data_IF_445333531564
#
_entry.id   IF_445333531564
#
_cell.length_a   1.000
_cell.length_b   1.000
_cell.length_c   1.000
_cell.angle_alpha   90.00
_cell.angle_beta   90.00
_cell.angle_gamma   90.00
#
_symmetry.space_group_name_H-M   'P 1'
#
loop_
_entity.id
_entity.type
_entity.pdbx_description
1 polymer ?
#
# COMPACT_ATOMS: atom_id res chain seq x y z
N UNK A 1 10.95 -22.20 -5.59
CA UNK A 1 11.31 -21.33 -6.65
C UNK A 1 10.82 -20.20 -5.98
N UNK A 2 11.43 -19.34 -5.10
CA UNK A 2 10.63 -18.14 -4.68
C UNK A 2 9.84 -16.80 -5.33
N UNK A 3 8.47 -16.46 -5.66
CA UNK A 3 7.90 -16.06 -6.64
C UNK A 3 7.93 -14.75 -6.48
N UNK A 4 8.67 -14.34 -5.59
CA UNK A 4 9.57 -12.63 -6.15
C UNK A 4 10.31 -12.58 -7.28
N UNK A 5 11.13 -14.09 -7.60
CA UNK A 5 12.20 -13.37 -8.43
C UNK A 5 11.89 -13.92 -10.31
N UNK A 6 10.74 -13.64 -10.36
CA UNK A 6 9.68 -13.74 -11.08
C UNK A 6 9.21 -12.10 -11.88
N UNK A 7 9.24 -11.53 -10.48
CA UNK A 7 8.13 -10.24 -10.85
C UNK A 7 9.16 -9.35 -10.99
N UNK A 8 8.84 -8.30 -12.16
CA UNK A 8 9.43 -6.78 -12.51
C UNK A 8 9.52 -5.98 -11.22
N UNK A 9 10.59 -6.18 -10.91
CA UNK A 9 11.19 -4.85 -9.71
C UNK A 9 10.40 -3.21 -10.57
N UNK A 10 10.86 -3.04 -11.32
CA UNK A 10 10.07 -1.81 -11.74
C UNK A 10 8.60 -1.51 -11.30
N UNK A 11 7.76 -2.53 -12.37
CA UNK A 11 6.26 -2.53 -11.98
C UNK A 11 6.38 -2.37 -10.47
N UNK A 12 6.92 -3.02 -9.59
CA UNK A 12 6.53 -3.34 -7.66
C UNK A 12 6.98 -1.41 -7.36
N UNK A 13 8.57 -1.00 -8.11
CA UNK A 13 8.70 0.02 -7.50
C UNK A 13 7.77 1.23 -8.08
N UNK A 14 7.16 1.42 -9.06
CA UNK A 14 5.78 2.07 -9.74
C UNK A 14 4.48 2.16 -8.69
N UNK A 15 4.55 0.73 -8.47
CA UNK A 15 3.09 0.83 -7.56
C UNK A 15 3.28 1.63 -5.90
N UNK A 16 4.73 1.12 -5.53
CA UNK A 16 5.08 1.86 -4.08
C UNK A 16 4.97 3.63 -4.42
N UNK A 17 5.60 3.85 -5.46
CA UNK A 17 5.54 5.30 -5.99
C UNK A 17 4.01 5.66 -5.67
N UNK A 18 3.05 4.98 -6.97
CA UNK A 18 1.45 5.33 -6.64
C UNK A 18 1.01 5.51 -5.36
N UNK A 19 1.23 4.20 -4.54
CA UNK A 19 0.92 4.74 -2.63
C UNK A 19 1.33 5.84 -2.12
N UNK A 20 2.52 5.87 -2.17
CA UNK A 20 3.39 7.46 -1.84
C UNK A 20 2.65 8.68 -2.20
N UNK A 21 2.34 8.85 -3.41
CA UNK A 21 1.64 9.91 -4.13
C UNK A 21 -0.10 10.01 -3.75
N UNK A 22 -0.54 8.94 -3.38
CA UNK A 22 -1.59 8.37 -3.08
C UNK A 22 -1.91 9.19 -2.01
N UNK A 23 -0.92 8.50 -0.61
CA UNK A 23 -1.05 8.86 0.36
C UNK A 23 -1.04 10.15 1.29
N UNK A 24 -0.14 11.20 0.10
CA UNK A 24 0.22 12.01 0.05
C UNK A 24 -1.32 13.26 -0.52
N UNK A 25 -1.67 12.44 -1.09
CA UNK A 25 -3.29 13.64 -2.22
C UNK A 25 -3.99 12.87 -0.56
N UNK A 26 -4.52 12.36 -0.19
CA UNK A 26 -5.32 11.90 0.57
C UNK A 26 -5.08 12.94 1.66
N UNK A 27 -3.45 13.64 1.94
CA UNK A 27 -3.20 13.94 3.35
C UNK A 27 -2.58 15.14 2.84
N UNK A 28 -3.58 16.42 2.40
CA UNK A 28 -3.33 17.57 2.07
C UNK A 28 -3.06 18.44 3.05
N UNK A 29 -1.88 19.70 2.87
CA UNK A 29 -1.75 20.48 3.85
C UNK A 29 -2.98 21.46 2.94
N UNK A 30 -3.39 22.39 4.42
CA UNK A 30 -4.33 23.26 3.88
C UNK A 30 -3.86 24.24 5.20
N UNK A 31 -4.81 25.41 4.63
CA UNK A 31 -3.98 26.57 6.12
C UNK A 31 -4.94 26.22 7.35
N UNK A 32 -6.03 25.53 7.68
CA UNK A 32 -6.64 24.53 8.82
C UNK A 32 -5.43 23.61 9.38
N UNK A 33 -5.00 22.95 8.20
CA UNK A 33 -4.43 21.41 9.31
C UNK A 33 -3.48 21.35 8.39
N UNK A 34 -2.14 21.02 8.64
CA UNK A 34 -1.21 20.02 7.76
C UNK A 34 -0.95 18.42 8.56
N UNK A 35 -0.13 17.57 7.55
CA UNK A 35 0.14 16.41 7.82
C UNK A 35 1.04 15.56 7.94
N UNK A 36 1.80 15.10 8.37
CA UNK A 36 2.73 14.26 8.41
C UNK A 36 2.71 13.20 8.34
N UNK A 37 3.48 12.65 7.36
CA UNK A 37 3.53 10.75 6.71
C UNK A 37 4.52 10.12 7.00
N UNK A 38 5.15 9.32 7.95
CA UNK A 38 5.94 8.39 8.45
C UNK A 38 5.69 7.00 8.53
N UNK A 39 6.66 6.22 7.21
CA UNK A 39 5.70 5.03 6.74
C UNK A 39 6.55 4.30 8.03
N UNK A 40 5.73 3.31 8.52
CA UNK A 40 5.67 1.55 9.40
C UNK A 40 5.95 0.70 9.12
N UNK A 41 5.49 0.34 7.39
CA UNK A 41 5.94 -1.20 6.87
C UNK A 41 5.43 -1.02 5.84
N UNK A 42 6.03 -1.46 4.58
CA UNK A 42 5.71 -2.00 2.94
C UNK A 42 5.24 -3.63 3.16
N UNK A 43 3.91 -4.08 2.53
CA UNK A 43 3.40 -5.44 2.42
C UNK A 43 3.10 -5.47 1.32
N UNK A 44 3.56 -7.24 1.03
CA UNK A 44 3.26 -7.66 -0.79
C UNK A 44 2.67 -9.15 -0.03
N UNK A 45 0.97 -8.88 -1.18
CA UNK A 45 0.41 -10.66 -1.09
C UNK A 45 0.59 -10.73 -2.56
N UNK A 46 0.51 -12.06 -2.61
CA UNK A 46 0.26 -12.70 -3.79
C UNK A 46 -0.74 -14.13 -3.76
N UNK A 47 -1.51 -13.29 -5.01
CA UNK A 47 -3.06 -14.14 -4.70
C UNK A 47 -2.90 -15.17 -6.28
N UNK A 48 -3.63 -16.24 -6.37
CA UNK A 48 -3.90 -16.45 -7.76
C UNK A 48 -5.48 -16.05 -8.16
N UNK A 49 -5.19 -16.10 -9.56
CA UNK A 49 -5.84 -15.19 -10.75
C UNK A 49 -6.86 -16.65 -11.19
N UNK A 50 -8.20 -15.91 -11.21
CA UNK A 50 -8.82 -16.96 -11.96
C UNK A 50 -9.15 -15.67 -13.72
N UNK A 51 -8.85 -15.11 -13.78
CA UNK A 51 -8.31 -14.32 -15.22
C UNK A 51 -6.99 -15.41 -15.72
N UNK A 52 -7.58 -15.87 -16.86
CA UNK A 52 -6.35 -16.35 -17.63
C UNK A 52 -5.12 -15.41 -18.30
N UNK A 53 -5.21 -14.16 -18.44
CA UNK A 53 -4.49 -13.48 -18.90
C UNK A 53 -3.52 -13.30 -17.80
N UNK A 54 -3.51 -13.56 -16.64
CA UNK A 54 -2.44 -13.06 -15.29
C UNK A 54 -1.94 -14.86 -14.72
N UNK A 55 -0.64 -14.78 -14.52
CA UNK A 55 -0.32 -15.77 -13.47
C UNK A 55 -0.52 -15.83 -12.00
N UNK A 56 -0.99 -14.27 -11.53
CA UNK A 56 -1.23 -13.76 -10.53
C UNK A 56 -1.81 -12.63 -10.48
N UNK A 57 -2.23 -12.46 -9.44
CA UNK A 57 -2.37 -11.00 -8.69
C UNK A 57 -1.57 -10.57 -7.76
N UNK A 58 -0.95 -9.17 -7.31
CA UNK A 58 -0.27 -8.86 -6.40
C UNK A 58 -1.37 -7.61 -5.79
N UNK A 59 -0.68 -7.45 -4.24
CA UNK A 59 -1.27 -6.50 -3.55
C UNK A 59 -0.23 -5.85 -2.98
N UNK A 60 -0.15 -4.82 -2.89
CA UNK A 60 1.19 -3.94 -2.14
C UNK A 60 -0.03 -2.71 -1.25
N UNK A 61 1.02 -2.67 -0.22
CA UNK A 61 0.22 -2.02 0.59
C UNK A 61 1.68 -1.37 1.16
N UNK A 62 1.45 -0.03 1.98
CA UNK A 62 2.25 0.63 2.48
C UNK A 62 1.55 1.24 4.61
N UNK A 63 1.80 0.86 5.29
CA UNK A 63 1.29 1.38 6.76
C UNK A 63 1.73 3.01 6.67
N UNK A 64 1.01 3.76 6.72
CA UNK A 64 1.61 5.01 7.51
C UNK A 64 1.30 5.69 8.76
N UNK A 65 1.79 6.07 9.48
CA UNK A 65 1.63 7.00 10.97
C UNK A 65 1.48 8.68 9.96
N UNK A 66 0.09 8.93 10.68
CA UNK A 66 -0.12 10.51 9.91
C UNK A 66 -0.49 11.06 10.95
N UNK A 67 0.52 11.96 11.23
CA UNK A 67 0.26 13.28 11.97
C UNK A 67 -0.49 14.27 11.72
N UNK A 68 -2.12 14.47 12.37
CA UNK A 68 -2.65 16.20 11.86
C UNK A 68 -1.96 16.75 12.57
N UNK A 69 -1.54 18.01 12.46
CA UNK A 69 -1.63 19.32 12.99
C UNK A 69 -2.59 20.33 12.96
N UNK A 70 -3.62 21.13 13.94
CA UNK A 70 -4.31 21.59 13.51
C UNK A 70 -3.86 23.18 13.40
N UNK A 71 -4.70 24.19 12.95
CA UNK A 71 -3.76 25.28 13.02
C UNK A 71 -3.85 26.10 14.49
N UNK A 72 -4.89 25.43 15.82
CA UNK A 72 -4.82 25.65 16.82
C UNK A 72 -3.82 24.85 17.69
N UNK A 73 -2.65 24.23 17.15
CA UNK A 73 -2.00 23.27 17.70
C UNK A 73 -2.20 22.29 18.01
N UNK A 74 -4.11 21.92 18.19
CA UNK A 74 -4.08 20.30 18.73
C UNK A 74 -3.48 19.24 17.53
N UNK A 75 -2.95 17.88 18.34
CA UNK A 75 -2.49 17.28 17.15
C UNK A 75 -3.02 15.46 17.57
N UNK A 76 -3.63 14.83 16.18
CA UNK A 76 -4.14 14.09 16.19
C UNK A 76 -3.11 13.10 15.40
N UNK A 77 -2.68 11.41 15.82
CA UNK A 77 -2.45 10.85 15.48
C UNK A 77 -3.02 9.30 14.89
N UNK A 78 -2.78 8.72 13.81
CA UNK A 78 -3.74 7.34 13.48
C UNK A 78 -2.43 6.47 12.56
N UNK A 79 -2.87 5.72 12.41
CA UNK A 79 -2.19 4.57 11.41
C UNK A 79 -3.68 4.57 10.20
N UNK A 80 -2.58 4.33 8.93
CA UNK A 80 -3.74 4.05 7.96
C UNK A 80 -2.84 3.25 7.43
N UNK A 81 -3.72 2.11 6.30
CA UNK A 81 -2.80 0.96 4.82
C UNK A 81 -3.36 2.26 3.74
N UNK A 82 -2.47 2.24 2.84
CA UNK A 82 -2.57 2.67 1.18
C UNK A 82 -2.05 1.79 0.24
N UNK A 83 -3.23 0.97 -0.27
CA UNK A 83 -2.92 -0.10 -0.82
C UNK A 83 -3.19 0.14 -2.44
N UNK A 84 -2.57 -0.99 -3.32
CA UNK A 84 -2.93 -1.21 -4.76
C UNK A 84 -2.73 -3.10 -4.89
N UNK A 85 -3.70 -3.17 -5.96
CA UNK A 85 -3.57 -4.47 -6.66
C UNK A 85 -3.28 -4.34 -8.10
N UNK A 86 -2.57 -5.23 -8.43
CA UNK A 86 -2.71 -5.26 -10.04
C UNK A 86 -2.14 -7.25 -10.64
N UNK A 87 -2.81 -6.91 -11.56
CA UNK A 87 -2.48 -8.62 -12.63
C UNK A 87 -1.02 -8.66 -12.85
N UNK A 88 -0.30 -9.97 -12.93
CA UNK A 88 0.89 -10.29 -13.42
C UNK A 88 0.43 -10.95 -14.47
N UNK A 89 1.51 -10.60 -15.81
CA UNK A 89 1.32 -11.28 -16.97
C UNK A 89 2.19 -12.37 -16.84
N UNK A 90 2.45 -13.61 -17.71
CA UNK A 90 2.95 -14.62 -17.64
C UNK A 90 4.21 -14.40 -17.53
N UNK A 91 5.00 -13.44 -18.21
CA UNK A 91 5.74 -12.73 -18.91
C UNK A 91 6.68 -11.92 -17.33
N UNK A 92 6.13 -11.80 -16.22
CA UNK A 92 6.36 -11.37 -15.00
C UNK A 92 5.90 -9.85 -14.90
N UNK A 93 5.91 -9.41 -16.00
CA UNK A 93 4.97 -7.75 -16.02
C UNK A 93 4.16 -7.69 -15.37
N UNK A 94 4.01 -6.20 -14.76
CA UNK A 94 2.81 -5.89 -13.69
C UNK A 94 1.96 -4.87 -14.57
N UNK A 95 0.44 -5.04 -14.92
CA UNK A 95 -0.53 -4.63 -15.91
C UNK A 95 -0.57 -3.53 -14.92
N UNK A 96 0.32 -2.52 -15.30
CA UNK A 96 -0.22 -1.41 -14.82
C UNK A 96 -1.46 -0.27 -15.25
N UNK A 97 -2.18 -0.81 -16.75
CA UNK A 97 -3.61 0.07 -16.91
C UNK A 97 -4.61 -0.52 -16.29
N UNK A 98 -4.32 -1.76 -15.79
CA UNK A 98 -5.44 -2.35 -14.59
C UNK A 98 -5.00 -2.11 -13.16
N UNK A 99 -4.47 -0.87 -12.52
CA UNK A 99 -3.98 -0.89 -11.25
C UNK A 99 -5.67 -0.69 -10.34
N UNK A 100 -5.63 -1.27 -9.39
CA UNK A 100 -7.07 -1.25 -8.50
C UNK A 100 -6.36 -0.53 -7.34
N UNK A 101 -7.08 0.48 -6.55
CA UNK A 101 -6.74 0.99 -5.39
C UNK A 101 -7.67 0.20 -4.34
N UNK A 102 -6.76 -0.68 -3.52
CA UNK A 102 -8.06 -1.26 -2.25
C UNK A 102 -8.50 -0.69 -1.34
N UNK A 103 -9.64 -0.56 -0.40
CA UNK A 103 -9.96 -0.36 0.47
C UNK A 103 -8.89 -0.19 1.55
N UNK A 104 -8.88 0.92 2.18
CA UNK A 104 -8.15 1.22 3.05
C UNK A 104 -8.11 0.60 5.06
N UNK A 105 -7.98 0.81 5.58
CA UNK A 105 -8.02 0.58 7.08
C UNK A 105 -7.66 1.97 7.75
N UNK A 106 -8.56 2.44 8.81
CA UNK A 106 -7.70 3.60 9.68
C UNK A 106 -7.64 3.19 11.05
N UNK A 107 -6.69 3.07 11.95
CA UNK A 107 -6.85 2.46 13.60
C UNK A 107 -6.07 3.44 14.27
N UNK A 108 -5.99 3.63 15.21
CA UNK A 108 -4.80 3.87 16.55
C UNK A 108 -3.47 2.71 16.33
N UNK A 109 -4.35 1.49 17.00
CA UNK A 109 -3.39 0.42 16.39
C UNK A 109 -2.44 -0.20 15.63
N UNK A 110 -1.27 -0.07 15.81
CA UNK A 110 -0.65 -0.47 14.62
C UNK A 110 -0.45 -2.27 14.67
N UNK A 111 -0.22 -2.61 15.41
CA UNK A 111 -0.24 -3.89 16.10
C UNK A 111 -1.61 -4.69 15.43
N UNK A 112 -2.57 -4.17 15.46
CA UNK A 112 -4.24 -4.51 14.78
C UNK A 112 -4.67 -4.25 13.57
N UNK A 113 -3.76 -3.29 12.75
CA UNK A 113 -3.72 -3.14 10.97
C UNK A 113 -2.44 -3.90 10.35
N UNK A 114 -1.46 -3.97 11.08
CA UNK A 114 -0.40 -5.31 10.68
C UNK A 114 -0.94 -6.33 10.60
N UNK A 115 -1.95 -7.03 11.77
CA UNK A 115 -2.45 -8.44 11.79
C UNK A 115 -3.49 -8.31 10.57
N UNK A 116 -4.39 -7.12 10.42
CA UNK A 116 -5.15 -7.10 9.48
C UNK A 116 -4.75 -7.51 8.35
N UNK A 117 -3.88 -7.15 7.87
CA UNK A 117 -2.85 -7.23 6.45
C UNK A 117 -2.35 -8.62 6.62
N UNK A 118 -1.95 -9.37 7.47
CA UNK A 118 -1.56 -10.54 7.38
C UNK A 118 -2.72 -11.85 7.53
N UNK A 119 -4.28 -11.17 7.90
CA UNK A 119 -5.23 -12.20 7.85
C UNK A 119 -5.63 -12.03 6.20
N UNK A 120 -5.40 -11.04 5.59
CA UNK A 120 -5.38 -11.25 4.27
C UNK A 120 -4.01 -11.31 3.45
N UNK A 121 -3.33 -12.20 3.56
CA UNK A 121 -1.87 -13.03 3.33
C UNK A 121 -0.75 -12.06 3.33
N UNK A 122 -1.00 -10.68 2.86
CA UNK A 122 -0.14 -9.91 2.70
C UNK A 122 1.14 -9.96 4.26
N UNK A 123 1.97 -10.15 3.29
CA UNK A 123 3.70 -10.19 4.41
C UNK A 123 4.49 -8.89 4.28
N UNK A 124 4.88 -8.53 5.24
CA UNK A 124 6.10 -7.24 5.34
C UNK A 124 7.29 -7.68 4.07
N UNK A 125 7.04 -6.75 2.88
CA UNK A 125 8.14 -6.56 1.90
C UNK A 125 8.97 -5.64 2.49
N UNK A 126 10.98 -6.35 2.48
CA UNK A 126 11.75 -5.45 2.36
C UNK A 126 12.30 -5.36 1.10
N UNK A 127 12.24 -3.84 1.05
CA UNK A 127 12.98 -3.50 -0.53
C UNK A 127 14.58 -4.02 -0.66
#
# INVERSE_FOLDING_TARGET
MDLVNGLNNKGLKEILKKIDDYSKSENKNSSSSSYTLEPQGTYLGIFSSSDSAYENIIGLSIIYKVTETKSDGSKGTHYRDYSYAAGVKKDGSVDMDKLEKLQFNTTTDLEGLKSYLSNYKLKEYKQ
#
